data_IF_708055421519
#
_entry.id   IF_708055421519
#
_cell.length_a   1.000
_cell.length_b   1.000
_cell.length_c   1.000
_cell.angle_alpha   90.00
_cell.angle_beta   90.00
_cell.angle_gamma   90.00
#
_symmetry.space_group_name_H-M   'P 1'
#
loop_
_entity.id
_entity.type
_entity.pdbx_description
1 polymer ?
#
# COMPACT_ATOMS: atom_id res chain seq x y z
N UNK A 1 -15.94 -31.96 42.79
CA UNK A 1 -14.51 -32.31 42.02
C UNK A 1 -14.53 -32.80 41.18
N UNK A 2 -15.70 -34.04 40.62
CA UNK A 2 -15.72 -34.89 39.26
C UNK A 2 -16.12 -34.10 38.39
N UNK A 3 -17.73 -33.21 38.28
CA UNK A 3 -17.95 -31.94 37.60
C UNK A 3 -17.15 -30.82 37.19
N UNK A 4 -16.58 -30.16 37.86
CA UNK A 4 -15.59 -29.16 37.57
C UNK A 4 -14.27 -29.61 36.58
N UNK A 5 -13.86 -30.48 37.13
CA UNK A 5 -12.86 -31.41 35.64
C UNK A 5 -13.51 -31.81 34.75
N UNK A 6 -14.56 -32.06 34.75
CA UNK A 6 -15.05 -32.21 33.62
C UNK A 6 -15.48 -31.28 32.34
N UNK A 7 -16.34 -30.01 33.12
CA UNK A 7 -16.28 -28.73 32.88
C UNK A 7 -15.39 -28.02 32.28
N UNK A 8 -13.90 -28.40 32.96
CA UNK A 8 -12.34 -27.68 32.20
C UNK A 8 -11.93 -28.22 30.99
N UNK A 9 -12.55 -29.40 31.29
CA UNK A 9 -11.75 -30.55 30.19
C UNK A 9 -12.35 -29.95 28.87
N UNK A 10 -13.73 -29.85 28.88
CA UNK A 10 -14.79 -28.82 27.66
C UNK A 10 -14.09 -28.06 27.46
N UNK A 11 -13.73 -26.79 28.29
CA UNK A 11 -13.55 -25.75 27.85
C UNK A 11 -12.06 -25.48 26.90
N UNK A 12 -11.07 -26.68 27.92
CA UNK A 12 -9.84 -26.47 27.03
C UNK A 12 -10.19 -27.49 25.97
N UNK A 13 -10.69 -28.18 25.80
CA UNK A 13 -11.09 -28.96 24.73
C UNK A 13 -11.27 -27.52 23.30
N UNK A 14 -12.51 -26.53 23.82
CA UNK A 14 -13.11 -25.85 22.93
C UNK A 14 -12.20 -24.69 22.79
N UNK A 15 -10.97 -24.23 23.70
CA UNK A 15 -10.13 -23.34 23.35
C UNK A 15 -9.49 -24.03 22.51
N UNK A 16 -8.71 -25.00 22.51
CA UNK A 16 -7.88 -25.45 21.48
C UNK A 16 -8.53 -25.71 19.99
N UNK A 17 -9.61 -26.15 19.68
CA UNK A 17 -10.38 -26.46 18.54
C UNK A 17 -10.35 -24.83 18.11
N UNK A 18 -10.64 -24.15 18.54
CA UNK A 18 -10.58 -22.66 18.39
C UNK A 18 -9.15 -22.19 17.79
N UNK A 19 -8.24 -22.27 19.10
CA UNK A 19 -7.30 -21.65 18.18
C UNK A 19 -6.69 -22.77 16.71
N UNK A 20 -6.58 -24.42 16.93
CA UNK A 20 -6.40 -24.95 15.60
C UNK A 20 -7.04 -24.16 14.50
N UNK A 21 -8.63 -23.93 14.61
CA UNK A 21 -9.38 -23.79 13.54
C UNK A 21 -8.47 -21.98 13.07
N UNK A 22 -8.78 -21.18 14.03
CA UNK A 22 -7.76 -20.21 13.54
C UNK A 22 -6.69 -20.39 12.81
N UNK A 23 -5.69 -21.42 13.00
CA UNK A 23 -4.34 -21.70 12.81
C UNK A 23 -4.41 -22.01 11.57
N UNK A 24 -5.49 -22.92 11.39
CA UNK A 24 -5.56 -23.31 9.94
C UNK A 24 -5.93 -22.63 8.94
N UNK A 25 -6.85 -21.72 9.08
CA UNK A 25 -7.54 -20.70 8.36
C UNK A 25 -6.32 -19.79 7.61
N UNK A 26 -5.47 -18.91 9.28
CA UNK A 26 -4.26 -18.14 8.94
C UNK A 26 -3.50 -18.93 7.77
N UNK A 27 -3.10 -20.16 7.96
CA UNK A 27 -1.92 -20.85 7.35
C UNK A 27 -2.41 -21.05 5.83
N UNK A 28 -3.45 -21.75 5.63
CA UNK A 28 -4.36 -21.45 4.54
C UNK A 28 -4.60 -20.71 3.86
N UNK A 29 -5.06 -19.22 4.58
CA UNK A 29 -5.36 -18.21 3.68
C UNK A 29 -4.60 -16.96 3.54
N UNK A 30 -2.96 -16.90 4.32
CA UNK A 30 -1.60 -15.84 4.21
C UNK A 30 -1.35 -15.87 3.19
N UNK A 31 -1.47 -16.62 1.96
CA UNK A 31 -0.52 -16.45 0.53
C UNK A 31 -2.24 -16.46 -0.25
N UNK A 32 -2.91 -15.65 0.00
CA UNK A 32 -3.97 -15.80 -0.88
C UNK A 32 -4.13 -15.03 -2.10
N UNK A 33 -4.03 -15.29 -3.42
CA UNK A 33 -3.70 -14.31 -4.57
C UNK A 33 -4.77 -13.97 -4.79
N UNK A 34 -4.95 -12.96 -5.27
CA UNK A 34 -6.27 -11.90 -5.79
C UNK A 34 -5.78 -11.72 -7.45
N UNK A 35 -6.31 -12.69 -8.55
CA UNK A 35 -6.07 -12.31 -9.65
C UNK A 35 -7.41 -10.99 -10.22
N UNK A 36 -6.91 -9.98 -9.80
CA UNK A 36 -7.64 -8.84 -10.41
C UNK A 36 -7.03 -8.78 -11.71
N UNK A 37 -8.08 -8.84 -12.76
CA UNK A 37 -7.46 -8.51 -14.13
C UNK A 37 -6.71 -7.02 -14.25
N UNK A 38 -5.82 -6.83 -15.01
CA UNK A 38 -5.12 -5.89 -15.34
C UNK A 38 -6.03 -4.87 -16.35
N UNK A 39 -6.41 -3.41 -15.49
CA UNK A 39 -7.40 -2.24 -16.38
C UNK A 39 -6.53 -2.38 -17.99
N UNK A 40 -7.82 -2.27 -18.97
CA UNK A 40 -7.53 -2.27 -20.60
C UNK A 40 -7.03 -0.80 -20.46
N UNK A 41 -6.20 -0.27 -20.22
CA UNK A 41 -5.56 1.06 -20.46
C UNK A 41 -4.20 1.01 -21.50
N UNK A 42 -4.64 2.25 -22.39
CA UNK A 42 -3.34 2.61 -23.23
C UNK A 42 -3.00 3.56 -22.59
N UNK A 43 -1.43 3.72 -22.68
CA UNK A 43 -0.76 5.16 -22.49
C UNK A 43 -0.20 5.96 -23.69
N UNK A 44 -0.60 7.07 -23.46
CA UNK A 44 -0.25 8.12 -24.64
C UNK A 44 1.13 8.63 -24.41
N UNK A 45 1.79 9.07 -25.10
CA UNK A 45 3.25 9.89 -25.32
C UNK A 45 2.80 11.54 -25.54
N UNK A 46 1.47 11.55 -26.01
CA UNK A 46 0.42 12.83 -26.19
C UNK A 46 1.07 13.94 -24.84
N UNK A 47 1.98 15.02 -25.43
CA UNK A 47 2.24 16.04 -24.43
C UNK A 47 1.16 16.71 -23.43
N UNK A 48 -0.05 16.93 -24.03
CA UNK A 48 -0.72 17.32 -22.98
C UNK A 48 -1.32 16.27 -22.10
N UNK A 49 -0.98 15.45 -22.61
CA UNK A 49 -1.96 14.29 -21.58
C UNK A 49 -0.66 14.10 -20.82
N UNK A 50 0.72 14.18 -21.25
CA UNK A 50 1.70 13.49 -20.09
C UNK A 50 1.97 15.16 -18.90
N UNK A 51 1.44 16.50 -19.53
CA UNK A 51 1.34 17.42 -18.59
C UNK A 51 -0.20 17.66 -17.69
N UNK A 52 -0.85 17.19 -18.25
CA UNK A 52 -2.11 16.67 -17.27
C UNK A 52 -1.86 16.05 -16.39
N UNK A 53 -1.46 14.71 -16.55
CA UNK A 53 -0.58 13.98 -15.45
C UNK A 53 -0.18 14.24 -14.60
N UNK A 54 0.78 15.10 -14.88
CA UNK A 54 1.58 16.10 -13.71
C UNK A 54 0.88 17.03 -13.15
N UNK A 55 0.38 17.78 -13.79
CA UNK A 55 -0.95 18.63 -12.51
C UNK A 55 -1.45 17.73 -11.64
N UNK A 56 -1.86 16.73 -12.10
CA UNK A 56 -3.29 15.85 -11.16
C UNK A 56 -2.09 15.33 -10.23
N UNK A 57 -0.96 14.64 -10.21
CA UNK A 57 0.48 14.61 -9.43
C UNK A 57 0.46 15.15 -8.73
N UNK A 58 0.65 16.64 -8.88
CA UNK A 58 1.14 17.98 -8.24
C UNK A 58 0.35 18.77 -7.51
N UNK A 59 -1.46 18.28 -8.11
CA UNK A 59 -2.27 19.22 -7.30
C UNK A 59 -3.43 18.45 -6.52
N UNK A 60 -4.29 18.12 -7.69
CA UNK A 60 -5.70 17.41 -7.29
C UNK A 60 -5.79 15.84 -6.28
N UNK A 61 -4.64 15.29 -7.17
CA UNK A 61 -4.42 13.78 -6.49
C UNK A 61 -3.70 13.88 -5.57
N UNK A 62 -2.92 15.12 -4.78
CA UNK A 62 -2.39 14.99 -3.74
C UNK A 62 -1.32 14.46 -3.62
N UNK A 63 -0.44 13.07 -4.51
CA UNK A 63 0.52 12.49 -4.10
C UNK A 63 1.90 12.88 -3.71
N UNK A 64 2.06 14.25 -4.10
CA UNK A 64 3.43 15.24 -3.56
C UNK A 64 2.99 14.94 -2.23
N UNK A 65 1.86 15.46 -1.16
CA UNK A 65 2.11 15.79 0.37
C UNK A 65 2.08 14.20 0.51
N UNK A 66 1.89 13.03 0.49
CA UNK A 66 3.28 11.96 0.79
C UNK A 66 4.31 11.48 0.63
N UNK A 67 3.92 12.08 -1.00
CA UNK A 67 4.97 11.69 -1.37
C UNK A 67 6.71 11.97 -1.97
N UNK A 68 6.75 13.40 -0.92
CA UNK A 68 7.89 14.09 -1.47
C UNK A 68 8.54 14.40 0.30
N UNK A 69 9.62 14.99 0.43
CA UNK A 69 10.19 15.56 1.74
C UNK A 69 9.71 17.08 2.15
N UNK A 70 9.91 17.65 2.96
CA UNK A 70 9.38 18.51 4.14
C UNK A 70 10.28 20.02 3.11
N UNK A 71 9.21 20.62 2.74
CA UNK A 71 9.42 21.46 1.58
C UNK A 71 8.63 21.90 -0.18
N UNK A 72 8.05 20.35 0.04
CA UNK A 72 7.43 20.71 -1.36
C UNK A 72 6.67 21.56 -1.86
N UNK A 73 5.61 22.00 -0.59
CA UNK A 73 4.47 23.09 -1.22
C UNK A 73 5.58 24.38 -1.60
N UNK A 74 6.79 24.78 -0.67
CA UNK A 74 7.67 25.86 -0.98
C UNK A 74 8.13 26.04 -2.34
N UNK A 75 8.26 24.44 -2.96
CA UNK A 75 9.02 24.63 -4.01
C UNK A 75 7.86 24.10 -5.32
N UNK A 76 6.68 23.88 -5.39
CA UNK A 76 5.63 24.19 -5.83
C UNK A 76 5.05 25.36 -6.51
N UNK A 77 4.94 26.43 -5.31
CA UNK A 77 5.30 27.95 -5.19
C UNK A 77 6.26 28.26 -5.86
N UNK A 78 7.42 28.40 -6.07
CA UNK A 78 8.28 28.64 -7.13
C UNK A 78 8.34 28.04 -8.65
N UNK A 79 7.71 27.09 -8.71
CA UNK A 79 7.47 26.74 -10.01
C UNK A 79 8.37 25.20 -9.87
N UNK A 80 8.69 24.47 -9.26
CA UNK A 80 10.26 23.95 -9.24
C UNK A 80 8.97 22.38 -9.24
N UNK A 81 10.23 21.39 -10.03
CA UNK A 81 9.79 20.18 -9.97
C UNK A 81 10.27 19.40 -9.22
N UNK A 82 9.16 18.81 -7.95
CA UNK A 82 9.58 18.19 -6.83
C UNK A 82 9.40 16.70 -6.87
N UNK A 83 11.03 16.04 -6.38
CA UNK A 83 11.07 14.45 -6.62
C UNK A 83 10.23 13.84 -6.06
N UNK A 84 9.34 12.89 -6.39
CA UNK A 84 8.90 12.47 -5.37
C UNK A 84 9.39 11.02 -5.00
N UNK A 85 10.05 11.40 -3.89
CA UNK A 85 11.29 10.16 -3.07
C UNK A 85 10.43 9.77 -1.80
N UNK A 86 9.79 10.38 -1.08
CA UNK A 86 8.73 9.26 -0.62
C UNK A 86 9.52 9.91 0.72
N UNK A 87 9.56 9.24 1.85
CA UNK A 87 10.46 8.96 3.24
C UNK A 87 9.57 9.62 4.46
N UNK A 88 8.15 10.26 3.99
CA UNK A 88 7.40 10.58 5.29
C UNK A 88 7.01 9.61 6.17
N UNK A 89 7.56 9.80 7.31
CA UNK A 89 7.26 8.95 8.75
C UNK A 89 5.63 9.30 9.44
N UNK A 90 5.16 8.18 8.98
CA UNK A 90 3.81 7.84 9.64
C UNK A 90 3.83 6.80 10.78
N UNK A 91 3.60 7.58 12.30
CA UNK A 91 3.00 6.67 13.70
C UNK A 91 2.10 6.22 13.42
N UNK A 92 1.86 4.86 13.49
CA UNK A 92 0.70 3.85 13.91
C UNK A 92 0.89 3.42 15.42
N UNK A 93 -0.41 2.88 15.87
CA UNK A 93 -0.28 1.94 17.15
C UNK A 93 0.63 0.85 17.14
N UNK A 94 0.72 0.07 15.50
CA UNK A 94 1.10 -0.86 15.00
C UNK A 94 2.66 -1.05 14.99
N UNK A 95 3.21 0.45 14.68
CA UNK A 95 4.92 0.32 14.20
C UNK A 95 4.49 1.56 13.52
N UNK A 96 6.08 2.12 13.01
CA UNK A 96 6.76 3.34 12.09
C UNK A 96 6.09 2.53 10.55
N UNK A 97 5.70 3.58 9.50
CA UNK A 97 5.22 3.23 8.14
C UNK A 97 6.14 4.54 7.47
N UNK A 98 6.52 4.28 6.33
CA UNK A 98 7.39 5.45 5.55
C UNK A 98 6.42 5.18 4.14
N UNK A 99 6.44 6.53 3.51
CA UNK A 99 5.86 7.00 1.96
C UNK A 99 6.76 6.28 1.38
N UNK A 100 6.94 5.40 -0.20
CA UNK A 100 7.20 5.20 -0.97
C UNK A 100 8.43 6.12 -2.02
N UNK A 101 9.21 5.65 -1.87
CA UNK A 101 9.53 6.63 -3.41
C UNK A 101 8.63 5.76 -5.00
N UNK A 102 8.03 6.95 -5.00
CA UNK A 102 7.57 6.68 -6.46
C UNK A 102 7.94 7.47 -7.43
N UNK A 103 9.71 7.79 -7.70
CA UNK A 103 10.53 8.42 -9.23
C UNK A 103 10.07 7.41 -9.82
N UNK A 104 10.99 7.43 -11.07
CA UNK A 104 11.39 6.28 -11.97
C UNK A 104 12.38 5.56 -11.90
N UNK A 105 13.48 5.71 -10.38
CA UNK A 105 14.52 4.78 -9.92
C UNK A 105 13.88 3.29 -9.79
N UNK A 106 14.64 2.68 -10.48
CA UNK A 106 14.72 1.01 -10.68
C UNK A 106 15.04 0.17 -9.21
N UNK A 107 15.55 0.93 -8.11
CA UNK A 107 15.78 -0.03 -7.12
C UNK A 107 15.37 0.10 -6.02
N UNK A 108 14.65 1.61 -5.96
CA UNK A 108 13.98 2.24 -4.46
C UNK A 108 12.74 3.02 -5.09
N UNK A 109 12.73 3.28 -6.75
CA UNK A 109 11.08 3.76 -7.05
C UNK A 109 9.94 2.76 -7.73
N UNK A 110 9.57 3.43 -8.72
CA UNK A 110 8.28 2.72 -9.58
C UNK A 110 8.86 2.22 -11.05
N UNK A 111 10.13 2.44 -11.33
CA UNK A 111 11.09 2.11 -12.71
C UNK A 111 10.79 1.01 -13.07
N UNK A 112 10.36 -0.08 -12.69
CA UNK A 112 10.02 -1.99 -13.08
C UNK A 112 8.52 -1.89 -13.26
N UNK A 113 7.78 -0.94 -12.72
CA UNK A 113 6.53 -1.09 -13.33
C UNK A 113 6.03 -0.92 -14.33
N UNK A 114 5.28 -1.48 -14.99
CA UNK A 114 4.66 -1.27 -16.11
C UNK A 114 3.71 -0.57 -15.73
N UNK A 115 3.33 0.18 -17.32
CA UNK A 115 1.93 0.95 -17.05
C UNK A 115 0.23 -0.04 -16.38
N UNK A 116 -0.25 -0.90 -16.59
CA UNK A 116 -1.07 -1.73 -15.92
C UNK A 116 -0.31 -1.95 -14.91
N UNK A 117 0.45 -1.93 -14.08
CA UNK A 117 0.54 -2.08 -12.75
C UNK A 117 0.55 -0.87 -12.07
N UNK A 118 0.98 0.47 -12.36
CA UNK A 118 0.86 1.91 -12.26
C UNK A 118 -0.66 2.02 -12.20
N UNK A 119 -1.28 1.70 -13.01
CA UNK A 119 -3.19 1.74 -13.38
C UNK A 119 -3.68 1.30 -12.32
N UNK A 120 -3.24 -0.19 -11.76
CA UNK A 120 -4.10 -0.83 -10.98
C UNK A 120 -3.39 -0.85 -9.08
N UNK A 121 -2.71 -0.18 -9.08
CA UNK A 121 -2.42 0.54 -7.78
C UNK A 121 -3.53 1.94 -7.64
N UNK A 122 -3.54 2.49 -8.49
CA UNK A 122 -4.01 3.94 -8.22
C UNK A 122 -5.75 3.59 -8.59
N UNK A 123 -6.48 2.34 -8.77
CA UNK A 123 -7.84 1.85 -8.75
C UNK A 123 -7.91 0.61 -7.61
#
# INVERSE_FOLDING_TARGET
MRRFKTIMKWIALVLFVLVAVVALTVTVRQNLKYDAPYPDIRTSTDSALIARGKHLVYSSAHCINCHSKTNADSLINLGLDVPLTGGVLFHLPVGKVYSKNITPDKETGIGRFSDTEIARALR
#
